data_IF_662811449765
#
_entry.id   IF_662811449765
#
_cell.length_a   1.000
_cell.length_b   1.000
_cell.length_c   1.000
_cell.angle_alpha   90.00
_cell.angle_beta   90.00
_cell.angle_gamma   90.00
#
_symmetry.space_group_name_H-M   'P 1'
#
loop_
_entity.id
_entity.type
_entity.pdbx_description
1 polymer ?
#
# COMPACT_ATOMS: atom_id res chain seq x y z
N UNK A 1 -30.22 22.89 -3.81
CA UNK A 1 -28.96 22.87 -2.78
C UNK A 1 -27.64 23.12 -3.75
N UNK A 2 -27.30 24.27 -3.66
CA UNK A 2 -26.06 24.09 -4.29
C UNK A 2 -24.42 23.77 -4.12
N UNK A 3 -23.62 23.40 -4.65
CA UNK A 3 -22.44 22.70 -3.79
C UNK A 3 -21.35 23.94 -3.49
N UNK A 4 -21.77 25.22 -3.07
CA UNK A 4 -21.41 26.21 -2.24
C UNK A 4 -21.86 26.02 -0.68
N UNK A 5 -22.62 25.57 -0.54
CA UNK A 5 -23.87 25.20 0.65
C UNK A 5 -23.30 23.89 1.17
N UNK A 6 -22.75 23.12 0.44
CA UNK A 6 -22.69 21.57 0.48
C UNK A 6 -20.86 21.64 0.88
N UNK A 7 -20.09 22.58 0.99
CA UNK A 7 -18.54 23.12 0.75
C UNK A 7 -18.81 23.47 2.53
N UNK A 8 -19.99 24.40 2.71
CA UNK A 8 -19.67 25.59 3.68
C UNK A 8 -20.50 24.79 5.11
N UNK A 9 -21.41 23.35 4.69
CA UNK A 9 -21.65 22.89 5.72
C UNK A 9 -20.42 21.66 6.09
N UNK A 10 -19.77 21.11 5.31
CA UNK A 10 -18.50 20.52 5.87
C UNK A 10 -18.64 18.94 4.96
N UNK A 11 -19.81 18.87 4.65
CA UNK A 11 -20.03 17.48 3.90
C UNK A 11 -19.32 17.31 2.25
N UNK A 12 -18.73 18.22 1.94
CA UNK A 12 -17.94 18.16 0.76
C UNK A 12 -16.58 18.67 1.24
N UNK A 13 -15.92 17.28 2.07
CA UNK A 13 -14.48 17.71 2.04
C UNK A 13 -14.15 16.89 0.84
N UNK A 14 -12.89 17.08 0.11
CA UNK A 14 -12.35 16.25 -0.33
C UNK A 14 -11.71 15.80 0.66
N UNK A 15 -11.49 14.76 0.74
CA UNK A 15 -10.91 13.77 1.82
C UNK A 15 -9.20 13.42 1.13
N UNK A 16 -8.59 14.52 1.61
CA UNK A 16 -7.11 14.47 1.08
C UNK A 16 -6.36 13.03 1.57
N UNK A 17 -6.48 12.56 0.11
CA UNK A 17 -5.73 10.93 0.77
C UNK A 17 -4.68 11.67 0.38
N UNK A 18 -3.80 11.14 1.84
CA UNK A 18 -2.57 12.00 2.21
C UNK A 18 -1.58 11.07 1.36
N UNK A 19 -0.39 12.05 1.13
CA UNK A 19 0.62 11.51 -0.05
C UNK A 19 0.90 9.75 0.40
N UNK A 20 1.09 9.67 1.40
CA UNK A 20 1.40 8.50 2.32
C UNK A 20 -0.12 7.11 2.65
N UNK A 21 -1.15 7.60 2.38
CA UNK A 21 -2.50 6.22 2.05
C UNK A 21 -2.42 6.38 0.26
N UNK A 22 -1.98 7.11 -0.40
CA UNK A 22 -1.55 6.65 -2.01
C UNK A 22 -0.24 6.11 -2.28
N UNK A 23 0.63 6.28 -1.46
CA UNK A 23 1.53 5.52 -1.40
C UNK A 23 1.72 4.18 -0.78
N UNK A 24 0.91 3.59 0.53
CA UNK A 24 0.45 2.67 1.02
C UNK A 24 -0.35 2.02 0.31
N UNK A 25 -1.43 2.34 -0.49
CA UNK A 25 -2.86 1.90 -1.19
C UNK A 25 -1.96 0.87 -2.62
N UNK A 26 -0.83 2.39 -3.06
CA UNK A 26 -0.38 1.23 -4.40
C UNK A 26 0.59 0.00 -3.70
N UNK A 27 1.38 0.59 -2.39
CA UNK A 27 2.23 -0.83 -2.01
C UNK A 27 1.29 -2.19 -2.15
N UNK A 28 0.05 -2.20 -1.25
CA UNK A 28 -0.84 -2.53 -1.21
C UNK A 28 -1.16 -3.75 -2.07
N UNK A 29 -1.80 -2.85 -3.14
CA UNK A 29 -2.33 -3.11 -4.45
C UNK A 29 -1.28 -4.04 -5.18
N UNK A 30 0.46 -3.53 -5.12
CA UNK A 30 1.41 -4.26 -5.48
C UNK A 30 1.87 -5.84 -5.23
N UNK A 31 1.30 -5.96 -3.57
CA UNK A 31 1.62 -6.64 -3.22
C UNK A 31 0.64 -8.14 -3.23
N UNK A 32 -0.57 -7.46 -3.72
CA UNK A 32 -2.06 -8.33 -3.41
C UNK A 32 -1.84 -8.91 -5.05
N UNK A 33 -1.50 -8.36 -6.03
CA UNK A 33 -0.90 -8.57 -7.55
C UNK A 33 -0.34 -9.42 -7.81
N UNK A 34 1.19 -9.19 -6.85
CA UNK A 34 1.69 -10.63 -7.05
C UNK A 34 1.32 -11.81 -6.46
N UNK A 35 0.27 -11.83 -5.70
CA UNK A 35 -0.51 -12.87 -4.67
C UNK A 35 -0.90 -13.54 -5.86
N UNK A 36 -2.06 -12.65 -6.48
CA UNK A 36 -3.00 -13.07 -7.64
C UNK A 36 -2.32 -13.94 -8.78
N UNK A 37 -1.04 -13.26 -8.99
CA UNK A 37 -0.49 -13.80 -10.26
C UNK A 37 0.19 -14.96 -10.17
N UNK A 38 0.86 -15.25 -8.85
CA UNK A 38 1.08 -16.68 -8.34
C UNK A 38 0.15 -17.42 -7.78
N UNK A 39 -1.38 -17.27 -8.07
CA UNK A 39 -2.58 -18.40 -7.71
C UNK A 39 -3.07 -18.34 -6.38
N UNK A 40 -2.62 -17.68 -5.92
CA UNK A 40 -2.89 -17.38 -4.34
C UNK A 40 -3.48 -16.09 -3.67
N UNK A 41 -4.62 -16.02 -2.47
CA UNK A 41 -4.90 -15.04 -2.41
C UNK A 41 -5.02 -15.40 -0.48
N UNK A 42 -5.11 -14.21 0.02
CA UNK A 42 -5.27 -13.79 1.58
C UNK A 42 -6.35 -14.27 2.08
N UNK A 43 -6.44 -14.90 3.36
CA UNK A 43 -7.72 -15.35 4.06
C UNK A 43 -8.79 -13.56 4.63
N UNK A 44 -9.53 -13.77 4.59
CA UNK A 44 -9.87 -12.40 5.41
C UNK A 44 -9.85 -12.30 6.70
N UNK A 45 -9.14 -12.73 7.83
CA UNK A 45 -8.96 -12.99 8.78
C UNK A 45 -8.06 -12.00 9.65
N UNK A 46 -8.13 -11.24 10.78
CA UNK A 46 -7.08 -10.54 11.21
C UNK A 46 -5.69 -10.92 10.86
N UNK A 47 -5.07 -9.75 10.79
CA UNK A 47 -3.63 -9.71 9.75
C UNK A 47 -3.58 -9.76 8.71
N UNK A 48 -4.12 -10.64 8.06
CA UNK A 48 -4.22 -10.40 6.22
C UNK A 48 -3.24 -9.75 5.81
N UNK A 49 -3.65 -8.26 6.01
CA UNK A 49 -2.50 -7.19 5.67
C UNK A 49 -1.46 -7.54 5.27
N UNK A 50 -0.92 -7.67 6.74
CA UNK A 50 0.58 -8.60 7.08
C UNK A 50 1.25 -9.30 6.22
N UNK A 51 0.43 -10.71 6.51
CA UNK A 51 0.43 -11.96 5.67
C UNK A 51 0.69 -11.54 3.53
N UNK A 52 -0.29 -10.35 3.25
CA UNK A 52 0.12 -10.14 1.67
C UNK A 52 1.43 -9.50 1.90
N UNK A 53 1.46 -8.63 2.59
CA UNK A 53 3.36 -8.55 2.89
C UNK A 53 4.75 -9.60 2.74
N UNK A 54 4.44 -9.96 3.94
CA UNK A 54 5.16 -11.43 3.90
C UNK A 54 5.53 -11.91 3.14
N UNK A 55 4.28 -11.95 1.69
CA UNK A 55 4.13 -13.15 0.64
C UNK A 55 5.02 -12.61 -0.58
N UNK A 56 5.56 -10.99 0.08
CA UNK A 56 6.73 -10.84 -1.27
C UNK A 56 7.74 -11.91 -1.23
N UNK A 57 8.03 -12.55 -0.17
CA UNK A 57 9.49 -12.79 0.29
C UNK A 57 9.03 -13.93 -0.81
N UNK A 58 7.90 -14.93 -1.14
CA UNK A 58 7.86 -16.16 -2.26
C UNK A 58 7.17 -15.62 -3.33
N UNK A 59 6.41 -14.32 -3.57
CA UNK A 59 6.01 -14.42 -4.89
C UNK A 59 7.52 -13.78 -5.53
N UNK A 60 7.74 -12.07 -5.53
CA UNK A 60 8.69 -11.69 -6.17
C UNK A 60 9.97 -11.87 -5.85
N UNK A 61 10.24 -12.49 -4.75
CA UNK A 61 11.38 -12.73 -3.61
C UNK A 61 12.23 -11.24 -3.06
N UNK A 62 11.34 -10.81 -2.40
CA UNK A 62 11.43 -9.32 -1.89
C UNK A 62 12.63 -9.34 -0.85
N UNK A 63 13.56 -8.65 -1.04
CA UNK A 63 14.52 -8.71 0.04
C UNK A 63 13.46 -8.52 1.90
N UNK A 64 14.35 -9.09 2.69
CA UNK A 64 13.93 -9.01 4.35
C UNK A 64 13.91 -7.38 4.55
N UNK A 65 14.54 -6.12 4.43
CA UNK A 65 14.52 -5.34 4.73
C UNK A 65 13.63 -4.50 3.79
N UNK A 66 12.78 -4.47 2.87
CA UNK A 66 12.11 -4.37 2.39
C UNK A 66 10.52 -4.59 2.83
N UNK A 67 10.39 -5.75 2.98
CA UNK A 67 9.68 -6.41 4.03
C UNK A 67 9.35 -5.84 5.29
N UNK A 68 10.21 -5.88 6.17
CA UNK A 68 10.47 -5.21 7.40
C UNK A 68 9.91 -3.28 7.62
N UNK A 69 10.45 -2.80 6.80
CA UNK A 69 9.93 -1.24 5.98
C UNK A 69 8.83 -1.38 5.69
N UNK A 70 8.28 -2.04 4.82
CA UNK A 70 6.41 -2.06 4.41
C UNK A 70 5.43 -2.53 5.99
N UNK A 71 6.34 -3.31 6.68
CA UNK A 71 5.22 -3.63 7.80
C UNK A 71 5.49 -2.64 8.84
N UNK A 72 6.79 -1.66 8.83
CA UNK A 72 6.49 -1.10 10.03
C UNK A 72 5.79 0.21 9.34
N UNK A 73 5.51 0.46 8.40
CA UNK A 73 4.54 1.58 7.44
C UNK A 73 3.24 1.16 8.10
N UNK A 74 3.21 0.03 7.62
CA UNK A 74 1.76 -0.81 8.07
C UNK A 74 1.53 -0.32 9.01
N UNK A 75 1.75 -0.91 10.03
CA UNK A 75 1.74 -0.48 11.85
C UNK A 75 1.67 0.99 12.29
N UNK A 76 2.29 1.88 11.41
CA UNK A 76 2.27 3.12 11.92
C UNK A 76 1.01 3.83 11.59
N UNK A 77 0.61 3.76 10.16
CA UNK A 77 -0.53 3.63 9.32
C UNK A 77 -1.46 3.36 10.54
N UNK A 78 -1.72 2.21 10.91
CA UNK A 78 -3.01 1.73 11.90
C UNK A 78 -2.72 2.59 13.17
N UNK A 79 -1.78 2.89 13.21
CA UNK A 79 -2.00 3.91 14.95
C UNK A 79 -2.49 5.27 14.57
N UNK A 80 -1.84 5.63 13.19
CA UNK A 80 -2.22 7.40 13.00
C UNK A 80 -3.98 7.04 12.95
N UNK A 81 -4.83 6.16 12.27
CA UNK A 81 -6.04 5.94 11.84
C UNK A 81 -7.08 5.82 13.23
N UNK A 82 -6.58 5.26 14.34
CA UNK A 82 -6.96 5.09 15.53
C UNK A 82 -6.25 5.60 17.05
N UNK A 83 -5.55 6.60 16.83
CA UNK A 83 -4.61 6.99 18.29
C UNK A 83 -4.44 7.97 17.56
N UNK A 84 -4.92 9.82 18.01
CA UNK A 84 -4.71 11.41 17.67
C UNK A 84 -3.60 11.68 18.02
N UNK A 85 -2.68 10.97 17.86
CA UNK A 85 -0.97 10.91 18.52
C UNK A 85 0.30 10.25 17.70
N UNK A 86 0.50 10.35 16.65
CA UNK A 86 1.43 9.49 16.14
C UNK A 86 1.76 10.07 14.61
N UNK A 87 2.73 12.13 14.88
CA UNK A 87 3.19 12.40 13.39
C UNK A 87 4.12 11.40 12.79
N UNK A 88 3.85 10.91 11.75
CA UNK A 88 4.71 10.43 10.92
C UNK A 88 6.09 11.44 10.33
N UNK A 89 7.20 11.38 10.59
CA UNK A 89 7.85 12.67 10.47
C UNK A 89 8.11 12.87 8.93
N UNK A 90 8.35 14.35 8.38
CA UNK A 90 8.42 14.26 6.94
C UNK A 90 9.46 13.39 6.32
N UNK A 91 10.17 12.89 6.79
CA UNK A 91 12.08 11.92 6.55
C UNK A 91 10.87 10.80 6.90
N UNK A 92 9.85 10.45 7.44
CA UNK A 92 10.15 8.58 7.50
C UNK A 92 8.62 8.97 6.08
N UNK A 93 7.93 9.90 6.37
CA UNK A 93 7.11 9.95 4.87
C UNK A 93 7.59 10.00 3.69
N UNK A 94 8.63 10.32 3.04
CA UNK A 94 9.33 10.18 2.05
C UNK A 94 10.15 8.82 2.10
N UNK A 95 10.17 8.60 3.03
CA UNK A 95 11.32 6.82 2.98
C UNK A 95 10.10 5.89 2.53
N UNK A 96 8.97 5.87 3.44
CA UNK A 96 7.89 5.29 3.01
C UNK A 96 7.25 5.76 1.62
N UNK A 97 7.15 6.77 1.05
CA UNK A 97 7.03 6.91 -0.45
C UNK A 97 7.64 6.16 -1.48
N UNK A 98 9.23 6.35 -0.99
CA UNK A 98 10.17 5.74 -2.08
C UNK A 98 10.12 4.20 -2.10
N UNK A 99 9.98 3.67 -0.73
CA UNK A 99 9.57 2.49 -0.83
C UNK A 99 8.32 1.80 -1.21
N UNK A 100 7.01 2.47 -0.85
CA UNK A 100 6.36 2.08 -1.73
C UNK A 100 6.46 2.08 -3.35
N UNK A 101 7.45 3.14 -3.91
CA UNK A 101 7.29 3.37 -5.19
C UNK A 101 8.86 2.20 -5.95
N UNK A 102 9.82 1.62 -5.41
CA UNK A 102 10.85 0.58 -5.52
C UNK A 102 9.96 -0.93 -5.57
N UNK A 103 9.00 -0.99 -4.46
CA UNK A 103 8.25 -2.13 -4.41
C UNK A 103 7.71 -2.18 -5.93
N UNK A 104 6.56 -1.10 -6.15
CA UNK A 104 5.57 -1.22 -7.15
C UNK A 104 6.60 -1.46 -8.61
N UNK A 105 7.70 -0.85 -9.18
CA UNK A 105 9.02 -1.05 -9.61
C UNK A 105 9.23 -2.39 -9.96
N UNK A 106 9.67 -3.51 -8.69
CA UNK A 106 9.80 -4.16 -8.71
C UNK A 106 8.52 -5.39 -9.29
N UNK A 107 7.30 -5.17 -8.40
CA UNK A 107 6.54 -5.90 -8.76
C UNK A 107 5.93 -5.99 -10.44
N UNK A 108 5.98 -4.85 -11.23
CA UNK A 108 6.13 -4.71 -12.62
C UNK A 108 7.01 -5.11 -13.35
N UNK A 109 8.06 -5.16 -13.06
CA UNK A 109 9.31 -5.95 -13.52
C UNK A 109 9.60 -7.87 -13.46
N UNK A 110 8.84 -8.29 -12.24
CA UNK A 110 8.45 -9.57 -11.84
C UNK A 110 7.17 -10.27 -12.85
N UNK A 111 6.03 -9.24 -13.05
CA UNK A 111 4.73 -9.65 -13.88
C UNK A 111 5.44 -9.60 -15.22
N UNK A 112 6.00 -8.72 -15.71
CA UNK A 112 6.68 -8.83 -17.15
C UNK A 112 7.76 -9.73 -17.58
N UNK A 113 8.48 -10.96 -16.38
CA UNK A 113 8.98 -11.40 -16.82
C UNK A 113 8.21 -12.96 -16.18
N UNK A 114 7.29 -12.99 -15.20
CA UNK A 114 6.72 -14.13 -14.92
C UNK A 114 5.16 -14.53 -15.40
N UNK A 115 4.94 -13.15 -15.63
CA UNK A 115 3.75 -13.27 -16.06
C UNK A 115 3.10 -12.55 -17.25
N UNK A 116 3.70 -12.52 -18.34
CA UNK A 116 3.54 -11.31 -19.30
C UNK A 116 2.31 -11.90 -19.91
N UNK A 117 1.57 -13.24 -19.85
CA UNK A 117 0.26 -12.95 -20.09
C UNK A 117 -0.98 -12.37 -19.12
N UNK A 118 -0.62 -11.87 -18.33
CA UNK A 118 -1.32 -10.74 -17.31
C UNK A 118 -1.62 -9.55 -17.67
N UNK A 119 -0.34 -9.23 -18.59
CA UNK A 119 -0.47 -7.67 -19.38
C UNK A 119 -0.69 -7.47 -20.97
N UNK A 120 -1.33 -8.34 -21.30
CA UNK A 120 -1.62 -8.19 -22.78
C UNK A 120 -3.42 -7.94 -22.25
N UNK A 121 -3.97 -7.16 -23.21
CA UNK A 121 -5.51 -6.57 -22.97
C UNK A 121 -5.49 -7.44 -24.68
#
# INVERSE_FOLDING_TARGET
MSLEKWAEYGWLKAEPTSRDEAAFSAARTAATLALRASGYRTSTQLGHHVKTIESLELTIKADSKMIQKMKTFSKKRNATSYDSAGNVSKQELELAIKTAAELNREVVTWLQKNHPELLQD
#
